data_IF_872313825251
#
_entry.id   IF_872313825251
#
_cell.length_a   1.000
_cell.length_b   1.000
_cell.length_c   1.000
_cell.angle_alpha   90.00
_cell.angle_beta   90.00
_cell.angle_gamma   90.00
#
_symmetry.space_group_name_H-M   'P 1'
#
loop_
_entity.id
_entity.type
_entity.pdbx_description
1 polymer ?
#
# COMPACT_ATOMS: atom_id res chain seq x y z
N UNK A 1 1.06 0.71 -22.67
CA UNK A 1 1.74 2.11 -21.50
C UNK A 1 1.28 1.59 -19.77
N UNK A 2 0.67 2.31 -19.84
CA UNK A 2 0.33 2.29 -17.99
C UNK A 2 0.16 0.60 -17.39
N UNK A 3 -0.34 -0.38 -18.02
CA UNK A 3 -0.57 -1.66 -17.91
C UNK A 3 1.22 -2.13 -17.41
N UNK A 4 1.68 -2.00 -18.54
CA UNK A 4 3.28 -2.11 -18.38
C UNK A 4 3.87 -1.79 -17.40
N UNK A 5 3.87 -0.01 -17.00
CA UNK A 5 4.60 0.17 -15.40
C UNK A 5 4.19 -0.27 -14.55
N UNK A 6 2.56 -0.56 -14.35
CA UNK A 6 2.37 -1.12 -12.99
C UNK A 6 2.66 -2.56 -13.21
N UNK A 7 2.96 -3.32 -13.98
CA UNK A 7 3.45 -4.53 -14.60
C UNK A 7 4.90 -4.59 -14.01
N UNK A 8 5.74 -3.76 -14.02
CA UNK A 8 6.92 -3.01 -13.89
C UNK A 8 7.13 -3.05 -12.41
N UNK A 9 6.34 -2.13 -11.88
CA UNK A 9 6.24 -2.02 -10.33
C UNK A 9 5.64 -2.90 -9.48
N UNK A 10 4.55 -3.74 -9.85
CA UNK A 10 4.17 -5.06 -8.98
C UNK A 10 4.55 -6.27 -8.94
N UNK A 11 5.23 -6.45 -10.24
CA UNK A 11 5.61 -7.79 -10.89
C UNK A 11 4.28 -8.49 -11.21
N UNK A 12 3.25 -8.04 -11.38
CA UNK A 12 1.98 -8.37 -11.36
C UNK A 12 1.25 -7.79 -12.87
N UNK A 13 1.87 -8.53 -14.02
CA UNK A 13 1.38 -8.52 -15.31
C UNK A 13 -0.38 -8.80 -15.39
N UNK A 14 -0.79 -9.50 -15.09
CA UNK A 14 -2.31 -9.68 -14.99
C UNK A 14 -2.91 -8.56 -14.38
N UNK A 15 -2.77 -8.48 -13.01
CA UNK A 15 -3.27 -6.94 -12.28
C UNK A 15 -2.93 -5.87 -13.05
N UNK A 16 -1.92 -5.57 -13.57
CA UNK A 16 -1.60 -4.33 -14.66
C UNK A 16 -2.40 -3.85 -15.77
N UNK A 17 -2.79 -5.02 -16.44
CA UNK A 17 -3.98 -4.93 -17.41
C UNK A 17 -5.05 -4.80 -17.24
N UNK A 18 -5.36 -5.62 -15.92
CA UNK A 18 -6.68 -5.29 -14.93
C UNK A 18 -6.99 -3.58 -14.29
N UNK A 19 -5.77 -3.52 -14.06
CA UNK A 19 -5.61 -1.69 -13.45
C UNK A 19 -5.80 -1.20 -14.89
N UNK A 20 -5.31 -1.26 -15.71
CA UNK A 20 -5.85 -0.27 -16.79
C UNK A 20 -7.05 -0.51 -17.72
N UNK A 21 -7.24 -1.45 -17.31
CA UNK A 21 -9.15 -1.19 -18.24
C UNK A 21 -9.98 -0.92 -16.79
N UNK A 22 -9.62 -1.30 -15.46
CA UNK A 22 -10.45 0.02 -14.49
C UNK A 22 -10.43 1.01 -14.18
N UNK A 23 -9.00 2.03 -14.77
CA UNK A 23 -8.77 3.13 -13.96
C UNK A 23 -9.08 3.98 -15.30
N UNK A 24 -7.77 3.44 -16.37
CA UNK A 24 -7.56 4.10 -17.70
C UNK A 24 -8.80 4.12 -18.57
N UNK A 25 -9.63 3.35 -18.86
CA UNK A 25 -10.09 3.30 -19.97
C UNK A 25 -11.73 3.15 -19.59
N UNK A 26 -12.85 3.97 -20.34
CA UNK A 26 -14.04 3.89 -20.70
C UNK A 26 -14.54 2.54 -21.33
N UNK A 27 -13.72 2.30 -22.53
CA UNK A 27 -14.26 1.12 -23.54
C UNK A 27 -12.95 0.73 -23.60
N UNK A 28 -13.06 -0.63 -24.56
CA UNK A 28 -12.20 -1.63 -24.50
C UNK A 28 -12.34 -2.22 -26.12
N UNK A 29 -11.41 -2.48 -27.10
CA UNK A 29 -11.61 -2.99 -28.02
C UNK A 29 -10.82 -4.50 -27.19
N UNK A 30 -11.35 -6.08 -27.85
CA UNK A 30 -10.80 -7.58 -27.54
C UNK A 30 -9.10 -7.21 -28.45
N UNK A 31 -8.75 -6.75 -29.61
CA UNK A 31 -7.67 -6.70 -29.89
C UNK A 31 -6.65 -5.76 -29.33
N UNK A 32 -7.15 -4.52 -28.54
CA UNK A 32 -6.11 -4.17 -27.69
C UNK A 32 -5.94 -4.93 -26.05
N UNK A 33 -6.76 -6.13 -25.67
CA UNK A 33 -6.82 -6.58 -24.89
C UNK A 33 -5.46 -7.89 -25.27
N UNK A 34 -5.30 -8.45 -26.38
CA UNK A 34 -4.27 -9.53 -25.88
C UNK A 34 -3.07 -8.16 -26.11
N UNK A 35 -2.65 -7.54 -26.81
CA UNK A 35 -1.92 -6.30 -27.28
C UNK A 35 -0.70 -5.95 -25.44
N UNK A 36 -1.90 -5.37 -25.20
CA UNK A 36 -1.80 -5.21 -23.19
C UNK A 36 -0.98 -6.05 -22.89
N UNK A 37 -2.07 -7.28 -22.61
CA UNK A 37 -1.07 -8.64 -22.35
C UNK A 37 0.23 -8.63 -22.52
N UNK A 38 0.32 -8.46 -23.32
CA UNK A 38 1.61 -9.17 -24.57
C UNK A 38 2.75 -8.23 -24.17
N UNK A 39 2.48 -7.01 -24.45
CA UNK A 39 3.14 -5.45 -23.27
C UNK A 39 3.43 -5.74 -22.24
N UNK A 40 2.57 -6.12 -21.34
CA UNK A 40 2.51 -6.51 -19.98
C UNK A 40 3.72 -7.89 -19.62
N UNK A 41 3.49 -8.93 -20.26
CA UNK A 41 3.85 -10.03 -20.19
C UNK A 41 5.85 -9.71 -20.70
N UNK A 42 6.30 -9.30 -21.54
CA UNK A 42 7.07 -8.65 -21.92
C UNK A 42 8.00 -7.82 -21.09
N UNK A 43 7.25 -7.06 -20.74
CA UNK A 43 8.05 -6.50 -19.51
C UNK A 43 8.28 -6.97 -18.41
N UNK A 44 7.40 -7.73 -17.73
CA UNK A 44 7.67 -8.48 -16.65
C UNK A 44 8.81 -9.68 -17.22
N UNK A 45 8.93 -10.03 -18.10
CA UNK A 45 9.99 -10.99 -18.21
C UNK A 45 11.74 -10.38 -18.90
N UNK A 46 11.55 -8.74 -19.07
CA UNK A 46 12.61 -7.99 -19.11
C UNK A 46 12.97 -8.12 -17.69
N UNK A 47 12.17 -7.25 -17.25
CA UNK A 47 12.48 -6.78 -15.58
C UNK A 47 13.50 -7.78 -14.97
N UNK A 48 12.59 -9.44 -14.60
CA UNK A 48 13.24 -10.37 -14.63
C UNK A 48 14.26 -10.90 -14.44
N UNK A 49 14.53 -10.80 -16.26
CA UNK A 49 16.27 -11.56 -16.55
C UNK A 49 17.20 -9.92 -16.73
N UNK A 50 16.47 -8.78 -16.34
CA UNK A 50 17.33 -7.71 -15.60
C UNK A 50 17.78 -7.67 -14.49
N UNK A 51 17.20 -8.01 -13.56
CA UNK A 51 17.52 -8.08 -11.96
C UNK A 51 18.32 -9.60 -11.86
N UNK A 52 18.13 -10.52 -12.56
CA UNK A 52 19.36 -11.64 -12.57
C UNK A 52 20.22 -11.20 -12.79
N UNK A 53 20.59 -10.25 -13.84
CA UNK A 53 21.47 -9.94 -14.36
C UNK A 53 22.51 -8.93 -13.48
N UNK A 54 21.62 -8.17 -12.68
CA UNK A 54 21.90 -7.76 -11.35
C UNK A 54 22.62 -8.19 -10.32
N UNK A 55 21.54 -8.92 -9.88
CA UNK A 55 22.04 -10.09 -8.75
C UNK A 55 23.64 -10.83 -9.12
N UNK A 56 24.29 -10.73 -10.15
CA UNK A 56 25.53 -11.18 -10.02
C UNK A 56 26.96 -10.17 -9.78
N UNK A 57 25.96 -9.34 -8.99
CA UNK A 57 26.88 -8.10 -8.46
C UNK A 57 27.49 -7.31 -9.38
N UNK A 58 27.09 -7.19 -10.80
CA UNK A 58 27.55 -5.58 -11.58
C UNK A 58 26.69 -4.94 -11.52
N UNK A 59 25.11 -4.75 -10.73
CA UNK A 59 24.51 -3.64 -10.47
C UNK A 59 24.47 -2.70 -9.42
N UNK A 60 25.24 -2.87 -8.42
CA UNK A 60 25.18 -2.41 -7.37
C UNK A 60 23.88 -2.90 -6.18
N UNK A 61 23.39 -2.06 -5.94
CA UNK A 61 21.72 -2.34 -4.97
C UNK A 61 20.69 -2.41 -6.09
N UNK A 62 21.00 -1.94 -7.25
CA UNK A 62 19.96 -2.36 -8.31
C UNK A 62 19.26 -3.66 -8.16
N UNK A 63 20.13 -4.66 -7.74
CA UNK A 63 19.44 -6.30 -8.05
C UNK A 63 19.02 -6.54 -6.26
N UNK A 64 19.03 -6.08 -5.39
CA UNK A 64 19.17 -5.95 -3.67
C UNK A 64 17.62 -5.89 -3.57
N UNK A 65 16.85 -4.95 -3.82
CA UNK A 65 15.75 -4.62 -3.52
C UNK A 65 14.76 -5.44 -4.98
N UNK A 66 14.02 -6.14 -4.02
CA UNK A 66 12.88 -6.78 -4.93
C UNK A 66 11.12 -6.31 -4.83
N UNK A 67 10.88 -5.94 -6.20
CA UNK A 67 9.34 -5.55 -6.36
C UNK A 67 8.43 -6.54 -5.60
N UNK A 68 8.65 -6.68 -5.00
CA UNK A 68 7.56 -7.71 -4.01
C UNK A 68 7.38 -9.41 -4.68
N UNK A 69 8.00 -10.05 -3.78
CA UNK A 69 7.73 -11.43 -3.91
C UNK A 69 7.70 -11.72 -2.21
N UNK A 70 6.32 -11.76 -1.82
CA UNK A 70 6.08 -12.15 -0.64
C UNK A 70 6.17 -13.88 -0.73
N UNK A 71 7.63 -14.59 -0.06
CA UNK A 71 7.71 -16.12 -0.12
C UNK A 71 7.22 -16.94 1.20
N UNK A 72 5.64 -17.10 0.72
CA UNK A 72 4.43 -17.65 1.40
C UNK A 72 4.57 -19.21 0.60
N UNK A 73 5.78 -20.02 1.00
CA UNK A 73 5.76 -21.59 1.08
C UNK A 73 4.90 -21.80 1.74
N UNK A 74 4.84 -21.28 2.87
CA UNK A 74 4.28 -21.57 4.62
C UNK A 74 3.03 -21.49 5.05
N UNK A 75 1.81 -20.57 4.17
CA UNK A 75 1.41 -19.36 4.56
C UNK A 75 -0.12 -20.44 5.18
N UNK A 76 -0.79 -19.68 5.99
CA UNK A 76 -2.08 -20.38 6.54
C UNK A 76 -3.21 -20.61 5.86
N UNK A 77 -2.74 -22.24 5.02
CA UNK A 77 -3.81 -22.22 4.13
C UNK A 77 -5.40 -22.68 4.72
N UNK A 78 -5.65 -22.79 5.77
CA UNK A 78 -7.10 -23.54 6.08
C UNK A 78 -7.12 -21.86 7.37
N UNK A 79 -8.60 -21.76 6.58
CA UNK A 79 -9.25 -20.34 7.46
C UNK A 79 -10.65 -21.02 8.33
N UNK A 80 -10.72 -20.76 9.57
CA UNK A 80 -11.88 -20.83 10.48
C UNK A 80 -13.24 -20.17 10.01
N UNK A 81 -14.48 -20.29 9.97
CA UNK A 81 -15.44 -19.50 10.21
C UNK A 81 -15.37 -18.29 11.15
N UNK A 82 -14.38 -18.98 12.15
CA UNK A 82 -13.88 -17.55 13.28
C UNK A 82 -13.07 -16.50 12.97
N UNK A 83 -12.33 -16.90 12.16
CA UNK A 83 -11.36 -16.48 11.68
C UNK A 83 -12.31 -15.36 10.88
N UNK A 84 -13.59 -15.12 10.44
CA UNK A 84 -13.92 -14.29 9.05
C UNK A 84 -14.60 -12.83 9.93
N UNK A 85 -14.49 -13.30 11.29
CA UNK A 85 -15.45 -11.61 12.00
C UNK A 85 -14.40 -10.54 11.87
N UNK A 86 -13.12 -10.93 12.64
CA UNK A 86 -12.06 -10.27 12.74
C UNK A 86 -11.52 -9.78 10.86
N UNK A 87 -11.73 -10.61 9.95
CA UNK A 87 -11.43 -10.04 8.87
C UNK A 87 -12.22 -9.49 7.92
N UNK A 88 -13.43 -9.20 8.86
CA UNK A 88 -14.69 -7.97 8.11
C UNK A 88 -14.51 -7.31 9.06
N UNK A 89 -13.67 -7.03 10.38
CA UNK A 89 -13.60 -5.75 11.21
C UNK A 89 -12.23 -5.07 10.18
N UNK A 90 -11.30 -5.96 9.80
CA UNK A 90 -9.89 -5.53 8.99
C UNK A 90 -10.62 -4.50 8.00
N UNK A 91 -11.59 -4.87 7.15
CA UNK A 91 -12.54 -3.94 5.78
C UNK A 91 -12.96 -3.14 5.86
N UNK A 92 -13.91 -3.24 7.23
CA UNK A 92 -14.34 -2.10 7.98
C UNK A 92 -13.93 -0.77 8.71
N UNK A 93 -12.25 -1.16 9.61
CA UNK A 93 -11.45 -0.18 9.91
C UNK A 93 -10.02 0.22 8.76
N UNK A 94 -10.13 -0.19 7.38
CA UNK A 94 -9.67 0.21 6.36
C UNK A 94 -10.63 0.97 5.33
N UNK A 95 -11.96 0.85 5.33
CA UNK A 95 -12.84 1.37 4.59
C UNK A 95 -12.92 3.06 5.62
N UNK A 96 -13.02 3.00 6.88
CA UNK A 96 -13.52 4.62 7.39
C UNK A 96 -11.79 4.76 7.50
N UNK A 97 -10.62 4.26 8.06
CA UNK A 97 -9.66 4.78 7.92
C UNK A 97 -8.96 5.71 6.49
N UNK A 98 -9.51 4.40 5.04
CA UNK A 98 -9.23 5.20 3.46
C UNK A 98 -10.31 6.61 3.52
N UNK A 99 -11.34 6.35 4.17
CA UNK A 99 -12.28 7.83 3.84
C UNK A 99 -11.96 8.95 4.61
N UNK A 100 -11.11 8.43 5.68
CA UNK A 100 -10.69 9.54 6.74
C UNK A 100 -9.34 10.15 5.75
N UNK A 101 -8.44 9.23 5.19
CA UNK A 101 -7.29 9.73 4.62
C UNK A 101 -7.74 10.46 3.61
N UNK A 102 -8.77 10.31 2.76
CA UNK A 102 -9.61 10.92 1.71
C UNK A 102 -9.69 12.15 2.05
N UNK A 103 -10.46 12.52 3.12
CA UNK A 103 -11.11 13.56 3.28
C UNK A 103 -9.79 14.83 3.87
N UNK A 104 -8.95 14.08 4.52
CA UNK A 104 -7.49 14.93 5.25
C UNK A 104 -6.83 15.22 4.35
N UNK A 105 -6.38 14.76 3.22
CA UNK A 105 -5.61 14.44 1.81
C UNK A 105 -6.31 15.67 1.21
N UNK A 106 -7.02 15.76 0.91
CA UNK A 106 -7.95 16.80 0.23
C UNK A 106 -8.34 18.29 1.04
N UNK A 107 -8.76 17.81 2.21
CA UNK A 107 -8.19 19.47 2.86
C UNK A 107 -6.81 20.22 3.07
N UNK A 108 -5.67 19.50 3.19
CA UNK A 108 -4.73 19.83 3.29
C UNK A 108 -4.27 20.56 1.77
N UNK A 109 -4.62 19.31 0.67
CA UNK A 109 -4.03 19.65 -0.79
C UNK A 109 -5.64 21.14 -1.01
N UNK A 110 -6.43 21.21 -0.80
CA UNK A 110 -7.26 22.63 -0.80
C UNK A 110 -6.48 23.90 -0.16
N UNK A 111 -5.91 23.25 0.77
CA UNK A 111 -5.48 24.31 1.77
C UNK A 111 -4.35 25.20 0.94
N UNK A 112 -3.15 24.16 0.77
CA UNK A 112 -1.88 24.46 0.02
C UNK A 112 -2.30 25.16 -1.45
N UNK A 113 -3.45 25.06 -2.00
CA UNK A 113 -3.79 25.20 -3.17
C UNK A 113 -4.24 26.75 -3.06
N UNK A 114 -5.17 27.08 -2.47
CA UNK A 114 -5.62 28.07 -1.57
C UNK A 114 -4.92 29.24 -1.43
N UNK A 115 -3.79 29.05 -0.13
CA UNK A 115 -3.43 29.89 0.46
C UNK A 115 -1.73 29.42 0.48
N UNK A 116 -1.27 28.70 0.53
CA UNK A 116 0.35 28.09 0.01
C UNK A 116 0.63 28.31 -1.22
N UNK A 117 0.59 27.75 -2.54
CA UNK A 117 0.64 27.85 -3.69
C UNK A 117 1.15 29.29 -4.06
N UNK A 118 -0.01 30.01 -3.62
CA UNK A 118 -0.52 31.75 -3.78
C UNK A 118 1.00 32.41 -3.79
N UNK A 119 1.54 31.90 -2.99
CA UNK A 119 2.73 32.64 -2.51
C UNK A 119 4.46 32.42 -3.34
N UNK A 120 3.87 31.63 -4.42
CA UNK A 120 4.88 31.44 -5.36
C UNK A 120 5.91 30.07 -5.80
N UNK A 121 6.17 29.97 -7.03
CA UNK A 121 6.78 28.70 -6.33
C UNK A 121 7.95 28.41 -5.56
N UNK A 122 8.98 29.05 -4.71
CA UNK A 122 9.81 28.73 -4.11
C UNK A 122 9.37 28.26 -2.69
N UNK A 123 7.83 28.76 -1.88
CA UNK A 123 7.21 28.04 -1.51
C UNK A 123 6.69 26.65 -1.09
N UNK A 124 6.36 26.02 -2.43
CA UNK A 124 6.70 24.61 -2.76
C UNK A 124 7.64 23.88 -2.28
N UNK A 125 9.15 24.30 -2.87
CA UNK A 125 10.64 23.67 -2.52
C UNK A 125 10.74 24.08 -1.25
N UNK A 126 10.86 25.28 -0.87
CA UNK A 126 10.79 25.13 1.04
C UNK A 126 9.69 24.24 1.77
N UNK A 127 8.54 23.56 1.40
CA UNK A 127 7.72 23.18 1.84
C UNK A 127 8.10 21.66 1.78
N UNK A 128 8.60 21.15 1.23
CA UNK A 128 9.13 19.71 0.40
C UNK A 128 10.21 19.51 1.18
N UNK A 129 11.09 20.31 1.56
CA UNK A 129 12.59 20.61 2.04
C UNK A 129 12.03 20.25 3.87
N UNK A 130 11.53 21.45 4.09
CA UNK A 130 10.83 20.63 5.25
C UNK A 130 10.24 19.95 5.79
N UNK A 131 9.28 19.24 5.07
CA UNK A 131 8.92 17.74 5.19
C UNK A 131 10.17 16.66 4.92
N UNK A 132 10.76 16.47 4.22
CA UNK A 132 12.16 15.56 4.27
C UNK A 132 12.97 16.00 5.28
N UNK A 133 13.11 16.81 6.10
CA UNK A 133 13.72 17.74 7.35
C UNK A 133 12.92 16.86 8.66
N UNK A 134 11.51 17.49 8.57
CA UNK A 134 10.87 16.60 9.61
C UNK A 134 10.53 15.07 9.09
N UNK A 135 10.38 14.23 8.38
CA UNK A 135 10.37 12.81 8.01
C UNK A 135 11.48 12.33 8.88
N UNK A 136 12.96 12.83 8.24
CA UNK A 136 14.54 12.24 8.80
C UNK A 136 14.25 12.44 10.49
N UNK A 137 13.74 13.77 11.03
CA UNK A 137 13.95 13.91 12.55
C UNK A 137 13.05 13.06 13.29
N UNK A 138 11.81 12.71 12.71
CA UNK A 138 10.60 12.09 13.38
C UNK A 138 11.26 10.03 12.95
N UNK A 139 11.84 9.67 11.54
CA UNK A 139 11.86 8.48 11.69
C UNK A 139 13.36 7.98 11.89
N UNK A 140 14.23 8.69 12.89
CA UNK A 140 15.70 9.06 13.41
C UNK A 140 14.90 8.89 15.26
N UNK A 141 13.93 10.20 15.65
CA UNK A 141 13.79 10.26 16.64
C UNK A 141 13.18 9.10 17.21
N UNK A 142 12.16 8.49 16.73
CA UNK A 142 11.14 7.41 17.73
C UNK A 142 11.92 6.34 17.90
N UNK A 143 12.84 5.36 16.77
CA UNK A 143 13.76 4.19 17.31
C UNK A 143 14.33 4.40 18.42
N UNK A 144 15.04 5.62 18.58
CA UNK A 144 15.62 6.36 19.82
C UNK A 144 14.86 6.18 21.13
N UNK A 145 13.93 6.93 21.56
CA UNK A 145 12.99 6.54 22.65
C UNK A 145 11.94 5.27 22.84
N UNK A 146 12.53 3.95 21.76
CA UNK A 146 11.79 2.64 21.85
C UNK A 146 13.10 1.59 22.86
N UNK A 147 12.29 1.13 23.76
CA UNK A 147 13.09 -0.17 24.44
C UNK A 147 13.32 -1.07 23.53
N UNK A 148 15.03 -1.64 23.39
CA UNK A 148 14.97 -2.58 23.06
C UNK A 148 14.18 -4.04 22.93
N UNK A 149 13.61 -5.13 22.59
CA UNK A 149 12.91 -6.27 22.25
C UNK A 149 14.43 -7.15 22.48
N UNK A 150 13.87 -8.66 22.80
CA UNK A 150 14.83 -9.54 22.79
C UNK A 150 14.74 -10.40 21.32
N UNK A 151 15.66 -11.31 21.03
CA UNK A 151 15.54 -11.82 19.79
C UNK A 151 14.59 -12.86 19.83
N UNK A 152 13.82 -13.45 18.88
CA UNK A 152 13.05 -14.76 19.46
C UNK A 152 13.95 -16.21 19.14
N UNK A 153 13.51 -16.99 20.00
CA UNK A 153 14.69 -18.43 19.98
C UNK A 153 14.11 -18.36 19.18
N UNK A 154 15.88 -18.92 17.96
CA UNK A 154 16.17 -19.41 16.62
C UNK A 154 15.47 -20.53 16.75
N UNK A 155 13.97 -20.91 15.87
CA UNK A 155 13.61 -22.39 15.36
C UNK A 155 14.70 -22.84 14.29
N UNK A 156 15.05 -23.94 14.59
CA UNK A 156 16.52 -24.80 13.91
C UNK A 156 15.81 -24.79 12.08
N UNK A 157 15.14 -23.95 11.78
CA UNK A 157 15.02 -24.14 10.30
C UNK A 157 14.79 -22.74 9.63
N UNK A 158 15.12 -21.79 10.27
CA UNK A 158 15.15 -20.32 10.18
C UNK A 158 16.36 -20.20 9.55
N UNK A 159 16.61 -19.78 8.88
CA UNK A 159 17.88 -18.97 7.65
C UNK A 159 18.39 -17.00 8.42
N UNK A 160 17.40 -17.27 9.41
CA UNK A 160 17.79 -15.66 9.42
C UNK A 160 18.37 -15.37 11.22
N UNK A 161 19.42 -14.65 11.05
CA UNK A 161 20.26 -14.28 12.20
C UNK A 161 19.71 -13.44 12.88
N UNK A 162 19.71 -13.37 14.56
CA UNK A 162 19.11 -11.93 14.90
C UNK A 162 20.20 -12.19 16.46
N UNK A 163 20.82 -10.66 16.39
CA UNK A 163 20.32 -9.09 15.32
C UNK A 163 21.48 -9.43 13.70
N UNK A 164 20.98 -8.85 12.96
CA UNK A 164 21.76 -8.67 11.79
C UNK A 164 22.88 -7.83 12.05
N UNK A 165 24.19 -7.89 11.41
CA UNK A 165 25.33 -7.12 11.33
C UNK A 165 24.46 -5.44 10.98
N UNK A 166 25.34 -4.51 11.50
CA UNK A 166 25.46 -3.38 11.60
C UNK A 166 25.76 -2.97 9.90
N UNK A 167 24.66 -1.93 9.25
CA UNK A 167 24.94 -1.29 7.47
C UNK A 167 23.95 -2.57 6.81
N UNK A 168 23.08 -3.70 7.11
CA UNK A 168 22.66 -4.83 6.40
C UNK A 168 21.06 -4.45 6.53
N UNK A 169 20.33 -4.30 5.47
CA UNK A 169 18.75 -4.17 5.37
C UNK A 169 18.45 -5.30 5.91
N UNK A 170 16.66 -5.21 6.39
CA UNK A 170 16.21 -6.58 6.34
C UNK A 170 16.02 -6.36 7.41
N UNK A 171 15.27 -7.72 8.65
CA UNK A 171 14.61 -8.59 9.92
C UNK A 171 15.57 -7.86 10.91
N UNK A 172 15.03 -7.64 12.14
CA UNK A 172 15.52 -7.80 12.90
C UNK A 172 17.38 -6.69 13.39
N UNK A 173 16.90 -5.13 12.88
CA UNK A 173 18.25 -4.24 12.83
C UNK A 173 18.03 -3.85 14.05
N UNK A 174 19.47 -4.16 14.77
CA UNK A 174 20.05 -3.85 15.61
C UNK A 174 20.42 -1.90 15.56
N UNK A 175 19.27 -1.23 16.51
CA UNK A 175 19.59 -0.22 16.65
C UNK A 175 19.67 0.81 18.29
N UNK A 176 20.76 0.89 18.57
CA UNK A 176 21.35 1.26 19.70
C UNK A 176 20.99 0.45 20.89
N UNK A 177 21.10 -0.70 20.53
CA UNK A 177 20.58 -2.10 21.33
C UNK A 177 22.05 -2.28 22.05
N UNK A 178 21.98 -2.11 23.77
CA UNK A 178 23.01 -2.31 24.13
C UNK A 178 23.60 -3.82 24.94
N UNK A 179 22.66 -4.61 25.04
CA UNK A 179 22.88 -5.82 25.24
C UNK A 179 23.25 -6.96 23.68
N UNK A 180 24.06 -7.88 23.88
CA UNK A 180 24.23 -8.63 23.03
C UNK A 180 22.38 -9.81 22.64
N UNK A 181 22.23 -9.83 21.69
CA UNK A 181 20.79 -10.53 21.24
C UNK A 181 19.46 -9.53 21.20
N UNK A 182 19.85 -8.49 21.02
CA UNK A 182 18.56 -7.21 21.22
C UNK A 182 18.40 -6.73 19.70
N UNK A 183 17.06 -6.35 19.40
CA UNK A 183 17.24 -5.48 18.20
C UNK A 183 15.70 -4.22 18.38
N UNK A 184 15.63 -3.16 17.75
CA UNK A 184 14.65 -2.29 17.80
C UNK A 184 13.63 -2.65 16.91
N UNK A 185 12.52 -3.21 17.39
CA UNK A 185 11.21 -3.30 16.52
C UNK A 185 11.14 -2.38 15.35
N UNK A 186 11.03 -0.88 15.97
CA UNK A 186 10.93 0.12 15.25
C UNK A 186 11.33 0.58 14.50
N UNK A 187 12.62 0.43 14.74
CA UNK A 187 13.43 0.67 13.92
C UNK A 187 14.35 -0.20 12.17
N UNK A 188 13.75 -1.49 12.77
CA UNK A 188 13.27 -2.50 11.70
C UNK A 188 12.36 -1.64 10.76
N UNK A 189 11.30 -1.61 10.75
CA UNK A 189 10.40 -0.72 10.45
C UNK A 189 11.15 0.10 9.43
N UNK A 190 11.49 1.60 9.71
CA UNK A 190 11.83 3.18 9.28
C UNK A 190 12.89 2.76 8.54
N UNK A 191 14.32 1.91 9.00
CA UNK A 191 15.74 2.19 8.68
C UNK A 191 16.04 1.05 7.30
N UNK A 192 14.51 -0.35 7.44
CA UNK A 192 14.53 -0.46 5.87
C UNK A 192 13.78 -0.36 4.69
N UNK A 193 14.37 -0.40 3.51
CA UNK A 193 13.60 -0.57 2.06
C UNK A 193 11.79 -0.34 2.17
N UNK A 194 11.42 0.48 1.87
CA UNK A 194 9.84 -0.03 2.14
C UNK A 194 9.33 -1.33 1.05
N UNK A 195 10.14 -1.54 -0.21
CA UNK A 195 9.81 -2.58 -0.21
C UNK A 195 10.29 -4.12 0.69
N UNK A 196 11.16 -4.17 1.72
CA UNK A 196 11.67 -4.53 2.44
C UNK A 196 10.79 -4.47 4.06
N UNK A 197 10.10 -3.58 4.66
CA UNK A 197 9.60 -3.44 5.69
C UNK A 197 7.94 -3.61 5.06
N UNK A 198 7.67 -3.97 3.92
CA UNK A 198 6.53 -4.40 3.63
C UNK A 198 6.33 -6.18 3.79
N UNK A 199 7.76 -7.01 2.92
CA UNK A 199 7.84 -8.12 3.04
C UNK A 199 8.06 -8.59 4.83
N UNK A 200 8.52 -7.84 5.36
CA UNK A 200 8.92 -8.15 6.82
C UNK A 200 7.31 -8.07 7.60
N UNK A 201 6.48 -7.19 7.60
CA UNK A 201 5.33 -6.63 7.92
C UNK A 201 4.76 -8.35 7.09
N UNK A 202 4.45 -8.93 5.96
CA UNK A 202 3.58 -9.91 5.48
C UNK A 202 4.39 -10.94 5.71
N UNK A 203 6.01 -10.79 6.18
CA UNK A 203 5.96 -12.57 6.86
C UNK A 203 5.81 -13.61 7.73
N UNK A 204 5.15 -14.37 7.30
CA UNK A 204 4.45 -15.33 8.04
C UNK A 204 5.87 -16.43 8.93
N UNK A 205 7.01 -16.18 8.49
CA UNK A 205 8.06 -16.71 9.54
C UNK A 205 8.38 -16.11 10.92
N UNK A 206 7.84 -15.29 10.93
CA UNK A 206 8.63 -14.22 12.04
C UNK A 206 7.34 -13.66 13.16
N UNK A 207 6.91 -15.00 13.81
CA UNK A 207 5.77 -15.10 14.71
C UNK A 207 6.27 -13.52 15.91
N UNK A 208 6.06 -12.71 16.54
CA UNK A 208 5.58 -11.58 17.46
C UNK A 208 7.41 -10.79 17.27
N UNK A 209 7.22 -10.78 16.09
CA UNK A 209 8.57 -9.83 15.65
C UNK A 209 8.45 -8.32 15.40
N UNK A 210 7.35 -7.83 15.79
CA UNK A 210 6.92 -6.27 16.12
C UNK A 210 5.62 -6.28 17.27
N UNK A 211 5.83 -5.58 18.48
CA UNK A 211 5.12 -5.26 19.78
C UNK A 211 3.91 -4.42 18.99
N UNK A 212 2.95 -4.69 19.52
CA UNK A 212 1.94 -4.00 19.32
C UNK A 212 1.62 -2.35 19.32
N UNK A 213 2.43 -2.28 20.45
CA UNK A 213 2.77 -0.47 20.84
C UNK A 213 3.77 0.27 19.45
N UNK A 214 4.95 -0.13 18.91
CA UNK A 214 5.92 -0.21 18.10
C UNK A 214 4.99 -0.45 16.62
N UNK A 215 4.21 -0.71 16.70
CA UNK A 215 3.26 -1.01 14.95
C UNK A 215 1.90 0.35 15.37
N UNK A 216 1.62 0.44 16.72
CA UNK A 216 0.65 1.66 16.94
C UNK A 216 1.51 2.93 16.71
N UNK A 217 2.64 3.11 17.23
CA UNK A 217 3.54 4.42 16.90
C UNK A 217 3.52 4.33 15.41
N UNK A 218 4.40 3.52 15.01
CA UNK A 218 4.34 4.03 13.17
C UNK A 218 3.11 3.86 12.77
N UNK A 219 1.83 3.24 12.74
CA UNK A 219 0.71 3.61 12.06
C UNK A 219 0.41 5.22 12.08
N UNK A 220 -0.09 5.51 13.47
CA UNK A 220 -0.24 7.20 13.62
C UNK A 220 0.86 8.04 13.19
N UNK A 221 2.46 7.78 12.83
CA UNK A 221 3.26 8.52 12.53
C UNK A 221 3.60 8.41 11.27
N UNK A 222 3.76 7.43 10.60
CA UNK A 222 3.18 7.21 8.78
C UNK A 222 2.21 7.40 8.41
N UNK A 223 0.70 7.33 9.11
CA UNK A 223 -0.32 7.95 8.34
C UNK A 223 -0.67 9.23 8.41
N UNK A 224 -0.22 9.77 9.73
CA UNK A 224 -0.18 11.41 9.16
C UNK A 224 0.99 12.23 8.25
N UNK A 225 2.16 11.60 7.98
CA UNK A 225 3.54 11.89 7.37
C UNK A 225 2.75 11.74 6.18
N UNK A 226 1.88 10.31 5.68
CA UNK A 226 1.51 10.72 4.06
C UNK A 226 0.74 11.41 3.59
N UNK A 227 -0.45 11.73 4.95
CA UNK A 227 -1.37 12.99 4.59
C UNK A 227 -0.33 14.16 4.12
N UNK A 228 0.41 14.19 4.70
CA UNK A 228 0.90 15.66 4.59
C UNK A 228 2.06 15.37 3.39
N UNK A 229 2.55 14.11 2.90
CA UNK A 229 3.33 14.51 1.97
C UNK A 229 3.12 14.32 0.66
N UNK A 230 1.32 13.77 0.69
CA UNK A 230 0.62 13.71 -0.37
C UNK A 230 0.17 15.34 -1.14
N UNK A 231 0.16 15.26 -2.26
CA UNK A 231 0.28 17.00 -3.09
C UNK A 231 1.13 18.20 -2.86
N UNK A 232 2.50 17.26 -2.02
CA UNK A 232 3.72 17.68 -2.38
C UNK A 232 3.91 18.32 -3.68
N UNK A 233 4.74 19.04 -3.81
CA UNK A 233 5.31 19.39 -5.23
C UNK A 233 6.30 18.26 -5.85
N UNK A 234 6.67 17.11 -5.30
CA UNK A 234 7.44 16.18 -5.99
C UNK A 234 6.71 14.87 -6.49
N UNK A 235 7.40 14.11 -7.66
CA UNK A 235 6.47 13.22 -8.43
C UNK A 235 6.94 11.96 -7.02
N UNK A 236 5.49 12.12 -7.12
CA UNK A 236 5.95 10.33 -5.79
C UNK A 236 4.12 9.22 -6.14
N UNK A 237 4.52 8.28 -5.69
CA UNK A 237 3.21 7.33 -5.56
C UNK A 237 2.12 6.94 -4.40
N UNK A 238 1.73 6.39 -4.59
CA UNK A 238 0.19 6.28 -3.08
C UNK A 238 0.30 4.97 -2.66
N UNK A 239 0.58 3.74 -3.69
CA UNK A 239 0.27 1.97 -3.53
C UNK A 239 0.83 1.99 -2.48
N UNK A 240 2.27 2.40 -2.64
CA UNK A 240 3.67 1.45 -1.50
C UNK A 240 2.97 2.39 -0.04
N UNK A 241 2.54 3.08 0.30
CA UNK A 241 2.31 3.85 1.46
C UNK A 241 0.96 3.26 1.81
N UNK A 242 0.18 3.27 0.78
CA UNK A 242 -1.38 2.53 1.34
C UNK A 242 -1.24 1.21 1.71
N UNK A 243 -0.36 0.85 0.97
CA UNK A 243 0.27 -1.11 1.45
C UNK A 243 0.84 -0.95 2.83
N UNK A 244 1.66 -0.12 2.99
CA UNK A 244 2.39 0.35 4.75
C UNK A 244 0.83 0.42 5.46
N UNK A 245 0.80 1.78 5.22
CA UNK A 245 -0.35 1.66 6.82
C UNK A 245 -1.51 0.55 6.24
N UNK A 246 -1.76 0.07 5.63
CA UNK A 246 -2.72 -0.87 5.68
C UNK A 246 -1.56 -2.47 6.46
N UNK A 247 -0.78 -2.68 6.24
CA UNK A 247 -0.26 -3.72 6.83
C UNK A 247 -0.07 -3.70 8.27
N UNK A 248 0.21 -2.41 8.66
CA UNK A 248 0.80 -2.07 10.07
C UNK A 248 -0.40 -2.16 10.80
N UNK A 249 -1.92 -1.59 10.48
CA UNK A 249 -3.20 -1.79 11.61
C UNK A 249 -3.99 -3.32 11.04
N UNK A 250 -3.28 -3.84 9.75
CA UNK A 250 -3.82 -5.60 9.42
C UNK A 250 -2.88 -6.49 10.48
N UNK A 251 -1.56 -6.23 10.63
CA UNK A 251 -0.86 -6.96 11.71
C UNK A 251 -0.97 -6.60 12.98
N UNK A 252 -1.28 -5.57 13.45
CA UNK A 252 -2.04 -5.04 14.96
C UNK A 252 -3.18 -5.77 14.88
N UNK A 253 -4.13 -6.30 13.87
CA UNK A 253 -5.24 -6.94 14.10
C UNK A 253 -5.21 -7.86 14.40
N UNK A 254 -4.54 -8.58 13.41
CA UNK A 254 -3.91 -10.34 13.66
C UNK A 254 -2.95 -10.38 14.89
N UNK A 255 -2.21 -9.66 16.04
CA UNK A 255 -1.78 -9.61 16.90
C UNK A 255 -2.94 -9.96 18.32
N UNK A 256 -3.73 -9.29 17.70
CA UNK A 256 -4.63 -8.85 18.63
C UNK A 256 -6.00 -10.03 18.74
N UNK A 257 -5.80 -10.64 17.40
CA UNK A 257 -6.86 -11.76 16.95
C UNK A 257 -6.32 -13.13 17.76
N UNK A 258 -4.69 -13.36 17.51
CA UNK A 258 -4.11 -14.63 18.20
C UNK A 258 -4.31 -14.49 19.71
N UNK A 259 -4.36 -12.70 20.83
CA UNK A 259 -4.32 -12.88 21.87
C UNK A 259 -5.67 -13.67 22.06
N UNK A 260 -6.61 -13.07 21.79
CA UNK A 260 -8.19 -13.30 21.98
C UNK A 260 -8.34 -14.67 21.59
N UNK A 261 -8.33 -15.78 20.72
CA UNK A 261 -8.78 -16.81 20.08
C UNK A 261 -7.53 -17.89 20.75
N UNK A 262 -6.42 -17.31 21.45
CA UNK A 262 -5.62 -18.55 21.70
C UNK A 262 -4.77 -19.71 20.53
N UNK A 263 -5.47 -19.23 19.81
CA UNK A 263 -4.78 -20.70 18.17
C UNK A 263 -3.94 -20.14 17.91
N UNK A 264 -2.68 -20.94 17.62
CA UNK A 264 -1.39 -20.72 17.67
C UNK A 264 -1.30 -21.11 16.01
N UNK A 265 -1.98 -21.28 15.23
CA UNK A 265 -1.68 -21.33 13.88
C UNK A 265 -2.16 -20.43 12.95
N UNK A 266 -2.58 -19.16 13.94
CA UNK A 266 -2.84 -18.16 12.72
C UNK A 266 -1.73 -17.08 12.54
N UNK A 267 -1.58 -17.05 11.19
CA UNK A 267 -0.76 -15.91 10.99
C UNK A 267 -1.03 -14.57 10.55
N UNK A 268 -0.03 -13.79 11.64
CA UNK A 268 -0.22 -12.39 11.62
C UNK A 268 0.11 -11.33 10.38
N UNK A 269 0.86 -12.10 9.60
CA UNK A 269 1.33 -11.86 8.08
C UNK A 269 0.06 -11.91 6.72
N UNK A 270 -0.84 -13.25 6.81
CA UNK A 270 -2.34 -12.80 6.58
C UNK A 270 -2.64 -11.79 6.75
N UNK A 271 -3.16 -11.37 8.07
CA UNK A 271 -3.58 -10.51 8.83
C UNK A 271 -3.26 -9.10 7.99
N UNK A 272 -1.87 -8.79 8.30
CA UNK A 272 -1.39 -7.42 7.44
C UNK A 272 -1.37 -7.53 5.77
N UNK A 273 -1.51 -8.69 5.09
CA UNK A 273 -1.81 -8.47 4.02
C UNK A 273 -3.73 -7.94 3.71
N UNK A 274 -4.34 -8.73 4.34
CA UNK A 274 -6.15 -7.90 3.89
C UNK A 274 -6.06 -6.54 4.79
N UNK A 275 -5.10 -6.29 5.86
CA UNK A 275 -5.17 -5.22 6.14
C UNK A 275 -4.86 -4.30 5.07
N UNK A 276 -3.27 -4.12 4.10
CA UNK A 276 -2.90 -3.37 3.01
C UNK A 276 -4.08 -3.69 1.55
N UNK A 277 -4.88 -5.05 1.24
CA UNK A 277 -5.67 -4.61 0.44
C UNK A 277 -6.87 -3.80 1.27
N UNK A 278 -7.52 -3.72 2.16
CA UNK A 278 -8.87 -3.11 2.85
C UNK A 278 -8.35 -1.79 2.31
N UNK A 279 -7.15 -1.23 3.42
CA UNK A 279 -6.90 0.01 3.01
C UNK A 279 -6.78 0.79 1.80
N UNK A 280 -5.85 0.27 0.51
CA UNK A 280 -6.45 0.42 -0.66
C UNK A 280 -7.36 0.29 -1.17
N UNK A 281 -8.53 -0.61 -1.33
CA UNK A 281 -9.51 -0.71 -1.27
C UNK A 281 -10.78 0.58 -1.06
N UNK A 282 -10.29 0.99 0.34
CA UNK A 282 -11.07 2.10 0.94
C UNK A 282 -10.54 3.21 0.69
N UNK A 283 -9.31 3.70 0.70
CA UNK A 283 -8.56 4.97 0.16
C UNK A 283 -9.01 5.09 -1.67
N UNK A 284 -8.25 4.28 -3.01
CA UNK A 284 -8.37 4.45 -3.95
C UNK A 284 -9.89 3.68 -4.44
N UNK A 285 -10.58 3.03 -3.95
CA UNK A 285 -12.03 2.22 -4.63
C UNK A 285 -11.59 1.73 -5.67
N UNK A 286 -10.58 0.99 -5.47
CA UNK A 286 -9.95 -0.01 -6.72
C UNK A 286 -10.60 -1.52 -6.26
N UNK A 287 -11.14 -2.25 -7.36
CA UNK A 287 -11.73 -3.68 -6.54
C UNK A 287 -11.10 -4.53 -7.22
N UNK A 288 -11.00 -5.11 -8.83
CA UNK A 288 -10.65 -6.24 -9.35
C UNK A 288 -9.63 -6.43 -9.84
N UNK A 289 -8.51 -5.05 -9.97
CA UNK A 289 -7.34 -4.98 -10.06
C UNK A 289 -6.62 -5.30 -9.37
N UNK A 290 -6.61 -4.79 -7.76
CA UNK A 290 -6.40 -4.75 -7.05
C UNK A 290 -6.04 -6.06 -6.00
N UNK A 291 -7.17 -6.85 -6.60
CA UNK A 291 -7.04 -8.11 -5.80
C UNK A 291 -6.22 -8.94 -6.59
N UNK A 292 -6.12 -8.87 -7.96
CA UNK A 292 -5.42 -9.57 -8.78
C UNK A 292 -3.70 -9.14 -8.83
N UNK A 293 -3.64 -7.67 -8.32
CA UNK A 293 -2.44 -7.28 -8.00
C UNK A 293 -1.99 -7.83 -6.44
N UNK A 294 -2.81 -7.82 -5.75
CA UNK A 294 -2.11 -8.67 -4.34
C UNK A 294 -1.85 -9.84 -4.18
N UNK A 295 -2.84 -11.13 -4.91
CA UNK A 295 -2.76 -12.33 -5.48
C UNK A 295 -1.40 -12.41 -6.18
N UNK A 296 -1.09 -11.51 -7.30
CA UNK A 296 0.35 -11.98 -7.96
C UNK A 296 1.43 -11.94 -7.12
N UNK A 297 1.49 -10.56 -6.27
CA UNK A 297 2.36 -10.22 -5.44
C UNK A 297 2.97 -11.24 -4.68
N UNK A 298 1.22 -12.03 -3.74
CA UNK A 298 1.46 -12.93 -3.18
C UNK A 298 1.86 -14.80 -3.40
N UNK A 299 1.13 -14.68 -5.18
CA UNK A 299 1.45 -15.91 -5.28
C UNK A 299 0.84 -17.32 -4.65
N UNK A 300 -0.53 -16.95 -3.97
CA UNK A 300 -1.13 -17.77 -3.00
C UNK A 300 -3.02 -17.38 -3.60
N UNK A 301 -3.01 -18.45 -4.62
CA UNK A 301 -4.44 -18.33 -5.48
C UNK A 301 -5.78 -18.60 -3.82
N UNK A 302 -5.25 -19.06 -3.00
CA UNK A 302 -6.39 -19.69 -2.15
C UNK A 302 -6.73 -18.31 -0.51
N UNK A 303 -5.50 -17.51 -0.88
CA UNK A 303 -6.06 -15.71 -0.79
C UNK A 303 -7.52 -15.30 -1.22
N UNK A 304 -7.33 -15.31 -2.68
CA UNK A 304 -8.23 -14.80 -3.56
C UNK A 304 -9.64 -14.13 -2.70
N UNK A 305 -10.52 -15.38 -1.83
CA UNK A 305 -11.86 -15.27 -1.75
C UNK A 305 -11.79 -13.88 -0.42
N UNK A 306 -10.66 -14.23 0.41
CA UNK A 306 -10.39 -13.31 1.74
C UNK A 306 -10.11 -11.86 1.11
N UNK A 307 -9.18 -11.76 0.28
CA UNK A 307 -8.79 -10.81 -0.23
C UNK A 307 -10.36 -9.95 -0.89
N UNK A 308 -10.87 -10.63 -2.16
CA UNK A 308 -12.08 -10.09 -2.49
C UNK A 308 -13.29 -9.70 -0.88
N UNK A 309 -13.37 -10.49 -0.84
CA UNK A 309 -14.80 -10.08 0.93
C UNK A 309 -14.07 -9.01 1.80
N UNK A 310 -13.02 -8.58 1.68
CA UNK A 310 -12.24 -7.74 2.98
C UNK A 310 -12.37 -6.36 2.00
N UNK A 311 -11.76 -6.06 0.91
CA UNK A 311 -12.09 -5.35 -0.13
C UNK A 311 -13.31 -4.78 -0.28
N UNK A 312 -14.24 -5.50 -1.08
CA UNK A 312 -15.55 -5.04 -0.93
C UNK A 312 -16.44 -4.36 0.40
N UNK A 313 -16.02 -4.91 1.49
CA UNK A 313 -16.32 -4.66 2.57
C UNK A 313 -15.86 -2.90 2.50
N UNK A 314 -14.70 -2.87 2.55
CA UNK A 314 -13.96 -1.74 2.67
C UNK A 314 -14.62 -0.53 1.88
N UNK A 315 -14.32 -0.65 0.47
CA UNK A 315 -15.04 0.27 -0.35
C UNK A 315 -16.07 0.21 -0.02
N UNK A 316 -17.42 -0.46 0.52
CA UNK A 316 -18.40 -0.29 0.82
C UNK A 316 -18.62 0.73 1.61
N UNK A 317 -17.86 0.43 2.68
CA UNK A 317 -17.85 1.30 4.03
C UNK A 317 -17.51 2.95 3.46
N UNK A 318 -16.25 2.97 2.24
CA UNK A 318 -15.51 3.97 1.78
C UNK A 318 -16.50 4.98 1.48
N UNK A 319 -17.39 4.15 0.29
CA UNK A 319 -18.70 4.75 -0.42
C UNK A 319 -19.68 5.55 0.44
N UNK A 320 -19.71 5.12 1.19
CA UNK A 320 -20.51 6.40 2.54
C UNK A 320 -20.09 7.39 2.63
N UNK A 321 -18.87 7.65 2.52
CA UNK A 321 -18.34 9.03 3.34
C UNK A 321 -17.90 9.94 1.93
N UNK A 322 -16.45 9.25 1.10
CA UNK A 322 -16.33 10.34 -0.53
C UNK A 322 -16.21 9.31 -1.21
N UNK A 323 -15.94 10.16 -2.31
CA UNK A 323 -14.67 8.82 -3.87
C UNK A 323 -13.80 8.48 -3.49
N UNK A 324 -13.12 8.27 -4.54
CA UNK A 324 -12.09 7.85 -4.49
C UNK A 324 -10.90 8.63 -4.61
N UNK A 325 -9.80 8.45 -4.01
CA UNK A 325 -8.96 9.58 -4.07
C UNK A 325 -8.33 10.36 -5.40
N UNK A 326 -8.26 9.19 -6.24
CA UNK A 326 -8.01 9.83 -7.69
C UNK A 326 -8.77 10.91 -8.05
N UNK A 327 -10.70 10.27 -8.11
CA UNK A 327 -11.48 10.85 -8.72
C UNK A 327 -11.55 12.41 -8.11
N UNK A 328 -11.38 12.40 -6.53
CA UNK A 328 -11.50 13.90 -5.79
C UNK A 328 -10.26 14.45 -6.53
N UNK A 329 -8.96 14.06 -7.22
CA UNK A 329 -8.45 15.10 -7.49
C UNK A 329 -8.07 15.46 -8.35
N UNK A 330 -9.05 14.79 -9.45
CA UNK A 330 -9.44 15.18 -10.75
C UNK A 330 -10.05 16.04 -10.46
N UNK A 331 -10.96 16.36 -9.62
CA UNK A 331 -12.53 17.24 -9.55
C UNK A 331 -11.53 18.63 -8.92
N UNK A 332 -10.87 18.21 -8.04
CA UNK A 332 -9.88 19.73 -7.14
C UNK A 332 -8.83 20.43 -8.66
N UNK A 333 -8.62 19.13 -9.70
CA UNK A 333 -7.37 20.14 -10.46
C UNK A 333 -8.45 20.53 -11.74
N UNK A 334 -9.82 20.55 -11.91
CA UNK A 334 -10.82 21.22 -12.55
C UNK A 334 -10.81 20.57 -13.96
N UNK A 335 -10.27 18.85 -13.71
CA UNK A 335 -10.38 18.33 -15.41
C UNK A 335 -11.42 17.49 -16.13
N UNK A 336 -12.16 17.97 -17.18
CA UNK A 336 -13.10 17.33 -17.02
C UNK A 336 -13.49 16.03 -17.59
N UNK A 337 -13.61 15.02 -16.14
CA UNK A 337 -13.54 13.50 -16.70
C UNK A 337 -15.34 13.00 -16.43
N UNK A 338 -15.95 12.33 -17.31
CA UNK A 338 -17.09 12.09 -17.97
C UNK A 338 -16.62 10.54 -16.69
N UNK A 339 -18.20 10.83 -15.57
CA UNK A 339 -18.38 9.27 -15.02
C UNK A 339 -19.04 8.12 -15.77
N UNK A 340 -18.65 6.91 -15.24
CA UNK A 340 -19.69 6.17 -16.12
C UNK A 340 -20.88 5.98 -15.90
N UNK A 341 -21.39 6.35 -14.82
CA UNK A 341 -23.00 6.69 -14.94
C UNK A 341 -23.56 8.25 -15.15
N UNK A 342 -24.72 8.76 -15.82
CA UNK A 342 -24.81 9.82 -15.30
C UNK A 342 -25.49 10.21 -13.89
N UNK A 343 -25.22 11.42 -13.31
CA UNK A 343 -25.57 11.96 -12.39
C UNK A 343 -27.45 11.33 -12.27
N UNK A 344 -27.92 11.48 -11.35
CA UNK A 344 -29.19 11.24 -11.55
C UNK A 344 -29.87 12.51 -12.00
N UNK A 345 -29.37 14.08 -11.61
CA UNK A 345 -30.23 15.08 -12.38
C UNK A 345 -30.31 15.00 -13.69
N UNK A 346 -28.98 14.44 -14.79
CA UNK A 346 -28.79 14.27 -16.09
C UNK A 346 -29.72 13.17 -16.86
N UNK A 347 -30.71 12.46 -15.35
CA UNK A 347 -31.51 11.53 -15.91
C UNK A 347 -32.23 12.17 -16.29
N UNK A 348 -33.01 13.09 -16.14
CA UNK A 348 -34.22 14.71 -16.80
C UNK A 348 -33.62 15.60 -17.87
N UNK A 349 -32.75 15.46 -18.04
CA UNK A 349 -32.36 16.39 -18.74
C UNK A 349 -31.73 16.32 -20.40
N UNK A 350 -32.63 16.95 -20.84
CA UNK A 350 -32.74 16.76 -22.26
C UNK A 350 -31.71 16.83 -23.35
N UNK A 351 -31.15 16.39 -24.51
CA UNK A 351 -29.83 16.69 -25.46
C UNK A 351 -30.06 18.33 -25.15
N UNK A 352 -31.16 18.82 -25.90
CA UNK A 352 -31.75 20.31 -25.96
C UNK A 352 -31.27 21.13 -25.02
N UNK A 353 -31.24 21.15 -23.85
CA UNK A 353 -30.67 21.77 -22.58
C UNK A 353 -29.24 21.33 -22.38
N UNK A 354 -28.56 20.05 -22.55
CA UNK A 354 -27.26 19.89 -22.80
C UNK A 354 -26.55 20.42 -23.60
N UNK A 355 -26.77 20.56 -24.75
CA UNK A 355 -26.08 21.20 -25.98
C UNK A 355 -26.37 23.17 -26.13
N UNK A 356 -27.24 23.80 -24.89
CA UNK A 356 -27.65 24.97 -24.66
C UNK A 356 -28.28 25.66 -25.98
N UNK A 357 -27.78 26.81 -26.44
CA UNK A 357 -28.10 27.37 -27.75
C UNK A 357 -27.02 27.99 -28.65
N UNK A 358 -25.86 27.22 -28.07
CA UNK A 358 -24.60 27.02 -28.98
C UNK A 358 -24.77 26.52 -30.60
N UNK A 359 -25.29 27.04 -31.20
CA UNK A 359 -24.97 26.76 -32.45
C UNK A 359 -23.58 27.35 -32.86
N UNK A 360 -22.74 25.99 -33.54
CA UNK A 360 -20.98 26.01 -33.53
C UNK A 360 -21.43 27.00 -35.09
N UNK A 361 -21.08 28.05 -35.71
CA UNK A 361 -21.29 28.62 -36.47
C UNK A 361 -19.91 28.04 -37.91
#
# INVERSE_FOLDING_TARGET
GCAAGVAAAFRAPVGGVLFALEEVTSWWRSQLMWRVFFTSAVVAVVVRVAMGWCKSGNCGHFGGGGFIIWDISDGQEDYSFEELLPMAVIGIIGGLLGALFNQLTIYVTRWRRNYLHKKGNRVKIYEACLISVLTSVISFGLPLLRNCSPCPDSDPGSEIECPRAPGVDGNYVNFYCGKDKEYNDLATIFFNTQDDAIRNLFSAKTIHEFSAKSLLTFLVMFYTLAVVTFGTAVPAGQFVPGIMIGSTYGRLVGILTVNHYKKLNIDEGTYALLGAASFLGGSMRMTVSLCVIMVEITNNLKLLPLIMLVLLISKAVGDVFNEGLYDEQTRLRGIPLLESRPKYVMRKMTAREACGNQKVS
#
